data_IF_516511365193
#
_entry.id   IF_516511365193
#
_cell.length_a   1.000
_cell.length_b   1.000
_cell.length_c   1.000
_cell.angle_alpha   90.00
_cell.angle_beta   90.00
_cell.angle_gamma   90.00
#
_symmetry.space_group_name_H-M   'P 1'
#
loop_
_entity.id
_entity.type
_entity.pdbx_description
1 polymer ?
#
# COMPACT_ATOMS: atom_id res chain seq x y z
N UNK A 1 18.23 -15.16 -6.19
CA UNK A 1 19.38 -14.07 -5.72
C UNK A 1 18.86 -13.14 -4.45
N UNK A 2 19.03 -12.98 -3.38
CA UNK A 2 18.45 -12.84 -2.10
C UNK A 2 19.06 -10.59 -2.28
N UNK A 3 17.73 -10.13 -2.54
CA UNK A 3 17.65 -8.42 -2.34
C UNK A 3 17.57 -7.80 -0.80
N UNK A 4 18.77 -7.31 -0.72
CA UNK A 4 19.19 -6.36 -0.05
C UNK A 4 18.22 -5.31 -0.52
N UNK A 5 17.40 -4.96 -0.07
CA UNK A 5 16.47 -3.55 0.60
C UNK A 5 16.05 -3.16 1.38
N UNK A 6 16.38 -2.10 2.05
CA UNK A 6 15.36 -1.85 3.51
C UNK A 6 14.47 -0.78 3.56
N UNK A 7 13.64 -0.53 3.80
CA UNK A 7 12.49 0.77 4.17
C UNK A 7 12.69 1.01 5.35
N UNK A 8 13.41 2.46 5.82
CA UNK A 8 13.83 2.75 7.21
C UNK A 8 12.12 3.97 7.83
N UNK A 9 12.32 3.08 8.65
CA UNK A 9 11.08 3.24 9.83
C UNK A 9 11.85 4.76 9.72
N UNK A 10 10.49 5.71 10.81
CA UNK A 10 10.48 7.36 10.68
C UNK A 10 11.82 7.62 11.23
N UNK A 11 12.20 8.59 11.42
CA UNK A 11 13.62 8.50 12.26
C UNK A 11 14.87 8.25 12.38
N UNK A 12 14.77 6.81 11.88
CA UNK A 12 15.90 6.11 12.00
C UNK A 12 17.31 6.77 11.15
N UNK A 13 17.03 7.49 10.24
CA UNK A 13 18.49 7.92 10.21
C UNK A 13 18.98 8.69 10.87
N UNK A 14 17.96 9.69 11.65
CA UNK A 14 18.42 10.65 12.28
C UNK A 14 19.01 10.31 13.57
N UNK A 15 18.17 9.30 14.18
CA UNK A 15 18.88 8.53 15.42
C UNK A 15 20.26 7.85 15.35
N UNK A 16 20.58 6.96 14.00
CA UNK A 16 21.52 6.27 13.68
C UNK A 16 22.71 7.59 13.32
N UNK A 17 22.64 8.89 12.93
CA UNK A 17 23.60 9.65 12.72
C UNK A 17 23.79 10.56 13.96
N UNK A 18 23.03 10.73 14.93
CA UNK A 18 23.44 10.79 16.14
C UNK A 18 24.14 9.75 16.99
N UNK A 19 24.04 8.32 16.89
CA UNK A 19 25.04 7.47 16.89
C UNK A 19 26.24 7.57 15.68
N UNK A 20 26.70 8.33 15.01
CA UNK A 20 27.60 8.55 14.24
C UNK A 20 27.90 7.56 13.07
N UNK A 21 26.27 7.25 12.45
CA UNK A 21 26.38 7.22 11.40
C UNK A 21 27.01 8.14 10.17
N UNK A 22 27.72 7.81 9.47
CA UNK A 22 28.71 8.74 8.02
C UNK A 22 27.28 9.17 7.31
N UNK A 23 27.57 10.59 7.45
CA UNK A 23 26.86 11.46 6.46
C UNK A 23 27.44 11.25 5.38
N UNK A 24 28.48 11.35 4.61
CA UNK A 24 29.27 11.61 3.79
C UNK A 24 29.31 10.25 2.65
N UNK A 25 29.11 9.10 3.27
CA UNK A 25 28.56 7.45 2.54
C UNK A 25 27.51 7.62 1.92
N UNK A 26 26.62 7.29 0.84
CA UNK A 26 25.50 6.72 0.04
C UNK A 26 25.09 6.09 1.16
N UNK A 27 23.85 5.40 1.27
CA UNK A 27 23.45 4.13 2.24
C UNK A 27 23.53 3.57 1.14
N UNK A 28 23.03 3.28 0.25
CA UNK A 28 23.33 2.14 -1.01
C UNK A 28 24.51 1.55 -0.76
N UNK A 29 25.48 2.57 -0.38
CA UNK A 29 27.13 1.66 0.02
C UNK A 29 27.23 0.91 1.30
N UNK A 30 27.05 2.13 1.75
CA UNK A 30 26.79 1.67 4.09
C UNK A 30 26.77 0.47 3.68
N UNK A 31 25.34 0.33 3.36
CA UNK A 31 24.61 -0.84 3.69
C UNK A 31 24.80 -2.26 2.41
N UNK A 32 25.48 -2.05 1.49
CA UNK A 32 25.67 -2.56 0.76
C UNK A 32 23.91 -3.13 -0.35
N UNK A 33 23.62 -1.83 -0.22
CA UNK A 33 22.11 -2.05 -0.49
C UNK A 33 22.12 -2.19 -2.39
N UNK A 34 21.16 -3.67 -3.06
CA UNK A 34 21.06 -3.11 -4.07
C UNK A 34 20.45 -1.76 -4.59
N UNK A 35 21.11 -1.50 -5.90
CA UNK A 35 20.65 -0.13 -6.45
C UNK A 35 19.72 -0.29 -7.25
N UNK A 36 18.19 -0.59 -7.11
CA UNK A 36 17.18 -1.15 -7.55
C UNK A 36 16.32 0.14 -6.94
N UNK A 37 16.33 0.98 -7.77
CA UNK A 37 15.19 2.04 -7.41
C UNK A 37 13.99 1.66 -8.40
N UNK A 38 12.92 1.76 -8.15
CA UNK A 38 11.64 1.97 -8.16
C UNK A 38 10.99 3.77 -8.67
N UNK A 39 10.35 3.58 -9.57
CA UNK A 39 9.34 4.69 -10.06
C UNK A 39 7.90 4.63 -9.37
N UNK A 40 7.49 5.11 -8.82
CA UNK A 40 5.46 4.86 -8.38
C UNK A 40 5.17 5.87 -8.99
N UNK A 41 4.13 5.06 -9.74
CA UNK A 41 3.05 6.27 -10.43
C UNK A 41 2.15 6.61 -9.44
N UNK A 42 1.59 7.46 -8.92
CA UNK A 42 0.39 7.77 -8.29
C UNK A 42 -0.56 7.18 -8.09
N UNK A 43 -1.52 6.68 -7.33
CA UNK A 43 -2.87 6.32 -7.69
C UNK A 43 -3.85 7.77 -7.40
N UNK A 44 -4.34 8.39 -7.81
CA UNK A 44 -4.93 9.54 -8.15
C UNK A 44 -6.77 9.17 -7.72
N UNK A 45 -6.79 8.74 -6.67
CA UNK A 45 -8.56 7.47 -6.89
C UNK A 45 -9.37 8.92 -6.57
N UNK A 46 -8.87 10.13 -5.66
CA UNK A 46 -9.90 10.75 -5.13
C UNK A 46 -9.35 12.10 -5.93
N UNK A 47 -10.66 12.92 -6.60
CA UNK A 47 -10.42 14.54 -7.69
C UNK A 47 -11.73 15.00 -7.80
N UNK A 48 -11.32 15.92 -7.33
CA UNK A 48 -10.53 16.85 -6.31
C UNK A 48 -10.56 16.30 -5.19
N UNK A 49 -9.34 16.39 -4.54
CA UNK A 49 -9.54 15.51 -3.22
C UNK A 49 -10.53 16.63 -2.17
N UNK A 50 -10.62 16.14 -0.88
CA UNK A 50 -10.97 17.09 0.04
C UNK A 50 -9.84 18.12 0.46
N UNK A 51 -10.31 19.13 0.89
CA UNK A 51 -9.88 20.17 1.25
C UNK A 51 -9.31 19.74 2.70
N UNK A 52 -7.73 20.00 2.99
CA UNK A 52 -7.12 19.97 4.30
C UNK A 52 -7.00 21.10 4.98
N UNK A 53 -7.89 21.12 6.15
CA UNK A 53 -7.39 22.04 7.36
C UNK A 53 -7.63 21.46 8.43
N UNK A 54 -7.02 22.51 9.48
CA UNK A 54 -6.92 22.38 11.07
C UNK A 54 -8.31 22.68 11.53
N UNK A 55 -9.22 21.65 11.50
CA UNK A 55 -10.78 21.31 12.08
C UNK A 55 -10.51 21.78 13.58
N UNK A 56 -9.72 21.75 14.87
CA UNK A 56 -9.36 21.88 16.07
C UNK A 56 -7.66 21.97 16.42
N UNK A 57 -7.07 23.20 17.12
CA UNK A 57 -6.13 23.05 18.07
C UNK A 57 -6.36 22.88 19.05
N UNK A 58 -5.50 21.70 19.69
CA UNK A 58 -5.90 20.85 20.94
C UNK A 58 -4.05 20.57 21.58
N UNK A 59 -3.68 22.13 21.53
CA UNK A 59 -2.45 22.39 22.37
C UNK A 59 -1.24 21.47 21.75
N UNK A 60 -0.57 20.47 22.03
CA UNK A 60 0.53 19.56 21.05
C UNK A 60 -0.01 18.60 20.47
N UNK A 61 -1.42 18.65 19.89
CA UNK A 61 -1.94 18.05 19.09
C UNK A 61 -2.72 18.84 17.85
N UNK A 62 -3.00 18.61 16.59
CA UNK A 62 -4.05 19.55 16.25
C UNK A 62 -4.75 18.23 15.01
N UNK A 63 -6.46 18.51 15.44
CA UNK A 63 -7.23 17.73 14.37
C UNK A 63 -7.50 18.03 13.17
N UNK A 64 -6.70 17.39 12.37
CA UNK A 64 -7.12 18.02 10.82
C UNK A 64 -8.15 17.33 9.61
N UNK A 65 -8.99 17.76 8.83
CA UNK A 65 -9.07 16.83 7.98
C UNK A 65 -8.32 16.80 6.95
N UNK A 66 -7.95 15.56 6.89
CA UNK A 66 -6.50 15.12 5.18
C UNK A 66 -7.80 15.26 4.27
N UNK A 67 -6.89 15.28 3.04
CA UNK A 67 -6.98 15.51 1.21
C UNK A 67 -8.09 14.06 1.18
N UNK A 68 -8.22 13.00 2.21
CA UNK A 68 -8.63 11.77 2.11
C UNK A 68 -10.41 12.12 2.74
N UNK A 69 -10.15 13.19 3.52
CA UNK A 69 -11.45 13.48 4.35
C UNK A 69 -11.85 12.75 5.46
N UNK A 70 -10.64 12.41 6.09
CA UNK A 70 -10.57 11.77 7.35
C UNK A 70 -10.58 12.98 8.15
N UNK A 71 -10.70 12.59 9.70
CA UNK A 71 -10.47 13.54 10.81
C UNK A 71 -9.32 12.79 11.42
N UNK A 72 -8.29 13.46 11.44
CA UNK A 72 -7.28 13.18 11.78
C UNK A 72 -6.47 13.59 12.38
N UNK A 73 -5.92 13.40 14.27
CA UNK A 73 -4.83 13.75 15.00
C UNK A 73 -3.52 13.92 14.78
N UNK A 74 -3.08 15.04 14.40
CA UNK A 74 -1.64 14.80 14.52
C UNK A 74 -0.77 15.58 15.89
N UNK A 75 0.22 15.08 15.97
CA UNK A 75 1.70 16.15 16.81
C UNK A 75 2.00 17.43 16.13
N UNK A 76 1.65 18.45 16.59
CA UNK A 76 1.79 19.68 15.90
C UNK A 76 3.37 19.68 15.38
N UNK A 77 3.66 20.32 14.06
CA UNK A 77 5.02 19.85 13.60
C UNK A 77 5.68 19.13 12.82
N UNK A 78 4.61 17.60 13.77
CA UNK A 78 5.90 16.56 13.11
C UNK A 78 4.50 15.51 12.21
N UNK A 79 4.13 16.22 11.57
CA UNK A 79 3.08 15.19 10.93
C UNK A 79 3.12 14.27 10.27
N UNK A 80 4.42 14.05 9.78
CA UNK A 80 5.36 12.91 8.76
C UNK A 80 6.15 12.13 9.90
N UNK A 81 6.26 12.52 11.17
CA UNK A 81 7.44 11.51 12.23
C UNK A 81 6.65 10.82 13.03
N UNK A 82 5.38 9.98 13.12
CA UNK A 82 4.12 9.57 13.67
C UNK A 82 2.87 8.45 12.96
N UNK A 83 2.75 7.18 13.30
CA UNK A 83 1.18 7.19 12.97
C UNK A 83 0.05 8.00 13.98
N UNK A 84 -0.58 8.73 13.21
CA UNK A 84 -1.20 9.58 13.53
C UNK A 84 -2.80 8.78 14.00
N UNK A 85 -3.33 9.25 15.11
CA UNK A 85 -4.67 8.89 15.33
C UNK A 85 -5.98 9.07 14.44
N UNK A 86 -6.63 7.77 14.05
CA UNK A 86 -7.71 8.41 12.89
C UNK A 86 -9.23 8.12 13.79
N UNK A 87 -9.62 9.72 13.95
CA UNK A 87 -10.68 9.93 14.74
C UNK A 87 -12.12 9.39 13.93
N UNK A 88 -12.49 10.26 12.93
CA UNK A 88 -13.54 9.84 12.15
C UNK A 88 -12.71 9.72 10.42
N UNK A 89 -14.45 9.41 9.60
CA UNK A 89 -13.56 9.02 8.41
C UNK A 89 -14.79 9.70 7.59
N UNK A 90 -14.78 9.91 5.86
CA UNK A 90 -15.79 10.91 5.42
C UNK A 90 -17.11 9.93 5.21
N UNK A 91 -17.51 8.29 5.01
CA UNK A 91 -18.55 7.58 4.62
C UNK A 91 -19.18 7.22 6.12
N UNK A 92 -20.45 7.16 6.55
CA UNK A 92 -21.09 6.37 7.77
C UNK A 92 -22.10 5.81 7.18
N UNK A 93 -22.65 5.98 5.71
CA UNK A 93 -23.48 5.49 5.12
C UNK A 93 -23.59 5.88 3.97
N UNK A 94 -25.02 4.88 2.99
CA UNK A 94 -25.43 5.92 1.65
C UNK A 94 -25.16 7.26 1.45
N UNK A 95 -26.21 7.72 1.80
CA UNK A 95 -25.82 9.10 2.07
C UNK A 95 -24.67 9.83 1.47
N UNK A 96 -23.86 9.85 2.54
CA UNK A 96 -22.45 10.12 2.73
C UNK A 96 -21.91 9.69 1.99
N UNK A 97 -21.58 8.29 1.82
CA UNK A 97 -21.04 7.96 0.10
C UNK A 97 -21.18 8.58 -0.99
N UNK A 98 -22.43 8.98 -1.64
CA UNK A 98 -22.69 9.46 -2.63
C UNK A 98 -22.63 10.71 -2.81
N UNK A 99 -23.05 11.82 -1.75
CA UNK A 99 -23.10 13.06 -1.71
C UNK A 99 -21.51 13.61 -1.41
N UNK A 100 -20.04 12.54 -0.92
CA UNK A 100 -19.27 13.81 -0.59
C UNK A 100 -18.11 12.75 -0.86
N UNK A 101 -18.15 11.54 -1.55
CA UNK A 101 -16.66 10.41 -1.86
C UNK A 101 -17.23 10.13 -3.47
N UNK A 102 -18.56 9.51 -3.62
CA UNK A 102 -18.24 8.67 -5.00
C UNK A 102 -17.99 9.57 -5.99
N UNK A 103 -18.22 10.59 -6.10
CA UNK A 103 -18.62 11.25 -7.14
C UNK A 103 -17.02 12.38 -7.41
N UNK A 104 -16.16 12.15 -6.57
CA UNK A 104 -14.52 12.33 -6.34
C UNK A 104 -13.65 10.94 -6.61
N UNK A 105 -14.25 9.74 -7.48
CA UNK A 105 -14.15 8.65 -7.93
C UNK A 105 -14.37 8.44 -9.53
N UNK A 106 -15.29 9.73 -10.10
CA UNK A 106 -15.39 9.55 -11.43
C UNK A 106 -14.12 9.61 -12.03
N UNK A 107 -14.16 9.32 -12.89
CA UNK A 107 -12.77 8.84 -13.75
C UNK A 107 -12.95 10.05 -15.11
N UNK A 108 -14.09 10.54 -15.33
CA UNK A 108 -14.30 12.00 -16.36
C UNK A 108 -14.28 13.14 -15.78
N UNK A 109 -13.36 12.99 -14.04
CA UNK A 109 -13.73 14.46 -13.18
C UNK A 109 -12.70 15.41 -14.22
N UNK A 110 -12.94 16.33 -14.64
CA UNK A 110 -12.43 17.41 -15.23
C UNK A 110 -10.31 17.92 -14.30
N UNK A 111 -9.81 17.88 -14.85
CA UNK A 111 -8.24 17.95 -14.72
C UNK A 111 -7.83 16.59 -13.93
N UNK A 112 -8.25 15.63 -13.61
CA UNK A 112 -7.84 14.39 -13.17
C UNK A 112 -6.51 14.19 -13.98
N UNK A 113 -6.06 14.32 -15.04
CA UNK A 113 -5.42 13.36 -15.97
C UNK A 113 -4.07 14.97 -16.11
N UNK A 114 -3.96 16.03 -15.75
CA UNK A 114 -3.92 17.19 -16.32
C UNK A 114 -2.14 16.97 -16.12
N UNK A 115 -1.67 16.26 -15.36
CA UNK A 115 -0.15 15.98 -15.13
C UNK A 115 0.14 14.31 -15.53
N UNK A 116 -0.24 13.69 -16.06
CA UNK A 116 -0.10 12.76 -16.75
C UNK A 116 1.28 12.52 -17.77
N UNK A 117 1.16 13.99 -18.43
CA UNK A 117 2.41 13.95 -19.69
C UNK A 117 3.69 14.20 -18.57
N UNK A 118 3.60 14.77 -17.81
CA UNK A 118 4.81 14.61 -16.85
C UNK A 118 5.25 13.24 -16.32
N UNK A 119 4.11 12.61 -15.68
CA UNK A 119 4.19 11.86 -14.93
C UNK A 119 4.77 10.33 -15.38
N UNK A 120 4.74 10.38 -16.96
CA UNK A 120 4.71 9.34 -18.16
C UNK A 120 6.33 10.03 -18.24
N UNK A 121 6.66 11.14 -18.40
CA UNK A 121 8.13 11.48 -19.21
C UNK A 121 9.27 11.01 -18.27
N UNK A 122 8.50 10.93 -16.32
CA UNK A 122 9.39 10.73 -15.55
C UNK A 122 9.88 9.27 -15.03
N UNK A 123 8.56 7.91 -15.18
CA UNK A 123 7.96 6.83 -15.38
C UNK A 123 9.51 6.23 -17.00
N UNK A 124 9.08 6.96 -18.09
CA UNK A 124 10.28 6.65 -19.62
C UNK A 124 11.22 6.81 -19.41
N UNK A 125 11.60 8.04 -18.18
CA UNK A 125 13.43 8.39 -17.80
C UNK A 125 13.61 6.98 -16.94
N UNK A 126 13.11 6.73 -15.83
CA UNK A 126 12.68 5.75 -14.93
C UNK A 126 13.52 4.25 -15.09
N UNK A 127 12.22 4.06 -16.21
CA UNK A 127 12.76 2.51 -16.98
C UNK A 127 13.98 2.54 -17.73
N UNK A 128 14.25 3.77 -18.34
CA UNK A 128 15.40 3.49 -18.79
C UNK A 128 16.59 3.57 -18.74
N UNK A 129 16.61 3.72 -16.80
CA UNK A 129 17.56 3.44 -16.48
C UNK A 129 17.30 2.13 -15.57
N UNK A 130 16.62 1.27 -16.04
CA UNK A 130 16.28 0.15 -15.31
C UNK A 130 15.55 -0.14 -14.25
N UNK A 131 14.41 0.98 -13.80
CA UNK A 131 13.81 1.08 -12.61
C UNK A 131 12.36 0.40 -12.69
N UNK A 132 12.19 -0.32 -11.94
CA UNK A 132 10.88 -1.25 -12.26
C UNK A 132 9.56 0.14 -11.90
N UNK A 133 8.48 -0.33 -12.54
CA UNK A 133 7.27 0.69 -12.46
C UNK A 133 6.07 0.18 -11.82
N UNK A 134 5.70 0.66 -10.33
CA UNK A 134 5.20 0.29 -9.55
C UNK A 134 4.32 1.31 -9.67
N UNK A 135 2.97 0.96 -9.46
CA UNK A 135 1.38 1.30 -9.30
C UNK A 135 1.04 0.55 -7.75
N UNK A 136 0.39 1.78 -6.72
CA UNK A 136 0.22 1.16 -5.49
C UNK A 136 -1.34 1.77 -4.83
N UNK A 137 -1.71 0.64 -5.19
CA UNK A 137 -3.60 0.47 -5.06
C UNK A 137 -3.37 -0.15 -3.42
N UNK A 138 -5.27 -0.45 -3.08
CA UNK A 138 -5.43 -1.11 -2.14
C UNK A 138 -6.96 -1.14 -2.26
N UNK A 139 -7.63 -2.78 -2.19
CA UNK A 139 -8.63 -2.29 -1.82
C UNK A 139 -9.45 -2.34 -0.21
N UNK A 140 -9.04 -3.51 0.46
CA UNK A 140 -9.47 -3.36 1.77
C UNK A 140 -9.15 -1.88 2.50
N UNK A 141 -7.93 -1.99 2.46
CA UNK A 141 -7.11 -0.59 2.97
C UNK A 141 -7.94 0.76 2.60
N UNK A 142 -8.30 0.92 0.83
CA UNK A 142 -9.43 1.85 0.49
C UNK A 142 -10.59 1.93 1.12
N UNK A 143 -11.72 0.85 1.54
CA UNK A 143 -12.76 0.81 1.84
C UNK A 143 -12.50 1.03 3.65
N UNK A 144 -11.52 0.50 4.27
CA UNK A 144 -11.24 0.49 5.44
C UNK A 144 -11.07 2.34 5.77
N UNK A 145 -10.01 2.99 4.88
CA UNK A 145 -9.76 4.53 4.87
C UNK A 145 -10.81 4.99 4.87
N UNK A 146 -12.16 5.02 3.83
CA UNK A 146 -13.28 5.57 3.86
C UNK A 146 -14.23 5.33 5.04
N UNK A 147 -14.48 4.10 6.08
CA UNK A 147 -15.49 3.86 6.66
C UNK A 147 -14.81 4.09 8.05
N UNK A 148 -13.29 3.35 8.26
CA UNK A 148 -13.62 3.31 9.40
C UNK A 148 -12.80 1.89 9.88
N UNK A 149 -11.58 1.54 10.43
CA UNK A 149 -11.20 0.05 11.01
C UNK A 149 -12.30 -0.53 11.55
N UNK A 150 -13.11 -0.26 12.48
CA UNK A 150 -14.13 -1.50 13.35
C UNK A 150 -15.47 -1.07 12.33
N UNK A 151 -15.60 -0.22 12.30
CA UNK A 151 -17.17 0.31 11.35
C UNK A 151 -16.99 -0.68 10.25
N UNK A 152 -15.57 -0.83 9.31
CA UNK A 152 -15.78 -1.65 8.19
C UNK A 152 -16.26 -2.85 8.38
N UNK A 153 -15.87 -3.51 9.35
CA UNK A 153 -15.97 -4.91 9.71
C UNK A 153 -17.31 -5.29 10.29
N UNK A 154 -18.51 -3.97 10.20
CA UNK A 154 -20.06 -4.26 10.97
C UNK A 154 -20.47 -3.94 9.41
N UNK A 155 -19.92 -3.31 8.60
CA UNK A 155 -20.31 -2.62 6.86
C UNK A 155 -20.48 -4.25 6.00
N UNK A 156 -19.68 -4.85 6.10
CA UNK A 156 -19.88 -6.65 5.64
C UNK A 156 -21.20 -7.23 5.85
N UNK A 157 -21.67 -7.04 7.13
CA UNK A 157 -22.82 -7.58 7.54
C UNK A 157 -24.31 -6.39 7.36
N UNK A 158 -23.85 -4.86 7.97
CA UNK A 158 -25.25 -3.92 8.07
C UNK A 158 -25.47 -3.19 6.82
N UNK A 159 -24.50 -3.60 5.74
CA UNK A 159 -24.63 -2.60 4.24
C UNK A 159 -23.40 -3.14 3.40
N UNK A 160 -23.67 -4.63 2.85
CA UNK A 160 -23.08 -5.27 2.02
C UNK A 160 -23.33 -4.26 1.12
N UNK A 161 -24.35 -3.82 0.42
CA UNK A 161 -24.70 -3.64 -0.91
C UNK A 161 -24.14 -1.91 -1.06
N UNK A 162 -23.45 -1.59 0.32
CA UNK A 162 -22.90 0.01 -0.03
C UNK A 162 -21.56 -1.19 -0.31
N UNK A 163 -20.86 -1.54 0.20
CA UNK A 163 -19.33 -2.53 0.36
C UNK A 163 -19.39 -2.45 -1.04
N UNK A 164 -20.14 -3.43 -1.53
CA UNK A 164 -19.89 -3.95 -3.25
C UNK A 164 -19.81 -2.53 -4.28
N UNK A 165 -20.61 -1.10 -3.78
CA UNK A 165 -20.90 -0.34 -4.79
C UNK A 165 -19.43 0.61 -4.71
N UNK A 166 -18.64 0.41 -3.41
CA UNK A 166 -17.57 1.30 -3.03
C UNK A 166 -16.62 0.69 -3.64
N UNK A 167 -16.46 -0.90 -3.30
CA UNK A 167 -15.78 -1.74 -4.39
C UNK A 167 -15.78 -1.61 -6.34
N UNK A 168 -16.71 -1.58 -6.61
CA UNK A 168 -17.31 -1.68 -7.66
C UNK A 168 -16.57 -0.05 -8.48
N UNK A 169 -16.70 1.12 -7.73
CA UNK A 169 -16.01 2.10 -8.21
C UNK A 169 -14.70 2.53 -8.36
N UNK A 170 -14.42 1.35 -7.08
CA UNK A 170 -12.91 1.43 -7.25
C UNK A 170 -12.44 0.95 -8.24
N UNK A 171 -12.88 -0.14 -8.88
CA UNK A 171 -12.34 -0.99 -10.03
C UNK A 171 -12.30 0.35 -10.77
N UNK A 172 -13.30 0.51 -11.18
CA UNK A 172 -13.39 1.78 -12.53
C UNK A 172 -12.41 2.71 -12.29
N UNK A 173 -12.65 3.56 -10.96
CA UNK A 173 -11.41 4.32 -11.13
C UNK A 173 -9.60 4.08 -11.37
N UNK A 174 -9.47 2.79 -10.83
CA UNK A 174 -7.96 2.00 -10.73
C UNK A 174 -8.09 1.80 -11.90
N UNK A 175 -8.62 1.04 -12.51
CA UNK A 175 -8.61 0.39 -13.98
C UNK A 175 -8.20 1.74 -14.88
N UNK A 176 -9.57 2.76 -15.09
CA UNK A 176 -9.41 4.01 -16.04
C UNK A 176 -7.69 4.21 -15.52
N UNK A 177 -7.35 4.71 -14.46
CA UNK A 177 -5.90 5.50 -13.98
C UNK A 177 -5.07 4.70 -14.63
N UNK A 178 -5.03 3.22 -14.29
CA UNK A 178 -3.48 2.23 -14.49
C UNK A 178 -3.64 2.18 -16.61
N UNK A 179 -4.79 2.20 -16.88
CA UNK A 179 -5.35 2.19 -18.43
C UNK A 179 -4.66 3.27 -19.08
N UNK A 180 -4.48 4.25 -18.36
CA UNK A 180 -4.13 5.61 -18.73
C UNK A 180 -2.51 5.56 -19.08
N UNK A 181 -2.03 4.98 -17.72
CA UNK A 181 -0.27 4.84 -18.01
C UNK A 181 0.30 4.02 -18.62
N UNK A 182 -0.89 2.64 -18.96
CA UNK A 182 -0.27 1.51 -19.68
C UNK A 182 -0.16 1.99 -21.13
N UNK A 183 -0.99 3.02 -21.48
CA UNK A 183 -0.64 3.89 -22.90
C UNK A 183 0.44 4.35 -22.84
N UNK A 184 1.59 4.31 -22.43
CA UNK A 184 3.15 5.08 -22.26
C UNK A 184 3.99 4.35 -21.82
N UNK A 185 3.67 3.08 -20.52
CA UNK A 185 4.38 2.68 -20.42
C UNK A 185 4.09 0.80 -19.53
N UNK A 186 4.78 0.28 -19.52
CA UNK A 186 4.81 -1.05 -18.53
C UNK A 186 4.89 -1.38 -17.28
N UNK A 187 3.78 -1.44 -17.10
CA UNK A 187 3.40 -1.55 -15.50
C UNK A 187 3.84 -2.76 -15.17
N UNK A 188 5.20 -2.93 -14.38
CA UNK A 188 5.90 -3.84 -13.77
C UNK A 188 5.78 -4.47 -12.70
N UNK A 189 4.80 -3.38 -11.51
CA UNK A 189 4.42 -4.08 -10.24
C UNK A 189 3.07 -3.67 -10.13
N UNK A 190 2.49 -4.02 -9.38
CA UNK A 190 0.57 -3.73 -8.64
C UNK A 190 0.97 -3.88 -7.05
N UNK A 191 1.29 -3.05 -6.23
CA UNK A 191 1.11 -3.00 -5.16
C UNK A 191 -0.15 -2.56 -4.60
N UNK A 192 -0.44 -4.06 -3.67
CA UNK A 192 -1.50 -3.77 -2.27
C UNK A 192 -1.36 -3.97 -1.33
N UNK A 193 -1.51 -2.32 -0.74
CA UNK A 193 -1.21 -2.68 0.82
C UNK A 193 -2.45 -2.36 1.60
N UNK A 194 -2.62 -3.75 2.07
CA UNK A 194 -3.99 -4.21 2.53
C UNK A 194 -3.83 -3.55 3.90
N UNK A 195 -3.02 -4.03 4.97
CA UNK A 195 -3.01 -4.46 6.27
C UNK A 195 -4.75 -5.31 6.70
N UNK A 196 -4.91 -6.48 6.15
CA UNK A 196 -5.94 -7.14 6.45
C UNK A 196 -5.62 -7.90 7.61
N UNK A 197 -4.68 -8.39 8.14
CA UNK A 197 -3.93 -8.58 8.87
C UNK A 197 -4.01 -8.53 10.09
N UNK A 198 -3.92 -8.88 11.58
CA UNK A 198 -3.46 -9.05 12.77
C UNK A 198 -2.77 -10.32 13.39
N UNK A 199 -2.29 -10.21 14.56
CA UNK A 199 -0.89 -10.98 15.56
C UNK A 199 -1.85 -12.42 15.09
N UNK A 200 -2.85 -12.57 14.67
CA UNK A 200 -3.72 -13.78 15.02
C UNK A 200 -4.19 -14.22 13.68
N UNK A 201 -4.18 -13.41 12.71
CA UNK A 201 -4.60 -14.13 11.55
C UNK A 201 -5.89 -12.56 10.51
N UNK A 202 -6.14 -12.72 9.49
CA UNK A 202 -7.30 -12.50 9.19
C UNK A 202 -8.19 -11.63 9.90
N UNK A 203 -9.01 -9.87 9.73
CA UNK A 203 -10.06 -9.45 10.06
C UNK A 203 -10.89 -10.03 9.78
N UNK A 204 -11.39 -10.77 8.63
CA UNK A 204 -12.54 -11.62 7.72
C UNK A 204 -12.37 -12.72 7.32
N UNK A 205 -13.49 -13.65 7.51
CA UNK A 205 -13.07 -14.80 6.39
C UNK A 205 -12.79 -15.14 5.14
N UNK A 206 -12.59 -16.08 5.02
CA UNK A 206 -12.09 -16.67 3.47
C UNK A 206 -13.30 -16.49 2.57
N UNK A 207 -15.26 -16.70 3.41
CA UNK A 207 -15.88 -16.03 2.48
C UNK A 207 -16.38 -14.57 2.19
N UNK A 208 -15.91 -14.16 2.95
CA UNK A 208 -16.36 -12.30 3.17
C UNK A 208 -14.95 -12.23 2.44
N UNK A 209 -13.93 -12.66 2.22
CA UNK A 209 -12.64 -11.97 0.88
C UNK A 209 -12.66 -12.81 -0.27
N UNK A 210 -13.72 -13.84 -0.65
CA UNK A 210 -14.07 -13.80 -1.99
C UNK A 210 -15.70 -13.45 -2.24
N UNK A 211 -16.30 -13.01 -1.51
CA UNK A 211 -17.28 -12.07 -1.87
C UNK A 211 -17.34 -10.72 -1.93
N UNK A 212 -16.64 -9.87 -1.06
CA UNK A 212 -16.22 -8.87 -1.05
C UNK A 212 -14.94 -7.92 -1.99
N UNK A 213 -13.83 -9.21 -2.22
CA UNK A 213 -12.75 -8.11 -2.50
C UNK A 213 -12.37 -9.19 -3.55
N UNK A 214 -12.31 -10.49 -3.53
CA UNK A 214 -11.85 -11.61 -4.84
C UNK A 214 -12.02 -11.20 -6.27
N UNK A 215 -12.94 -10.82 -6.59
CA UNK A 215 -13.36 -10.53 -8.01
C UNK A 215 -12.81 -9.26 -8.56
N UNK A 216 -13.29 -8.53 -7.87
CA UNK A 216 -12.54 -6.81 -8.06
C UNK A 216 -11.55 -7.18 -8.09
N UNK A 217 -10.32 -7.73 -7.47
CA UNK A 217 -9.07 -7.59 -7.37
C UNK A 217 -8.76 -8.54 -8.81
N UNK A 218 -9.15 -9.41 -8.94
CA UNK A 218 -9.33 -10.18 -10.47
C UNK A 218 -9.44 -9.44 -11.41
N UNK A 219 -10.63 -8.61 -11.32
CA UNK A 219 -10.78 -7.73 -12.47
C UNK A 219 -9.32 -6.60 -12.50
N UNK A 220 -9.24 -6.20 -11.91
CA UNK A 220 -8.32 -5.46 -11.79
C UNK A 220 -6.81 -5.80 -12.49
N UNK A 221 -6.35 -6.92 -12.01
CA UNK A 221 -5.07 -7.48 -12.17
C UNK A 221 -5.43 -8.34 -13.81
N UNK A 222 -6.15 -8.76 -14.15
CA UNK A 222 -6.51 -9.11 -15.48
C UNK A 222 -6.29 -7.93 -16.80
N UNK A 223 -7.37 -6.96 -16.45
CA UNK A 223 -7.30 -5.19 -17.07
C UNK A 223 -5.75 -5.17 -17.26
N UNK A 224 -4.89 -5.23 -16.59
CA UNK A 224 -3.56 -4.54 -16.28
C UNK A 224 -2.67 -5.57 -16.84
N UNK A 225 -2.94 -6.87 -16.84
CA UNK A 225 -1.73 -7.89 -17.72
C UNK A 225 -2.36 -8.01 -19.13
N UNK A 226 -3.95 -7.65 -19.57
CA UNK A 226 -4.26 -7.55 -20.94
C UNK A 226 -3.56 -6.49 -21.86
N UNK A 227 -3.40 -5.22 -20.97
CA UNK A 227 -3.49 -4.04 -21.60
C UNK A 227 -1.23 -3.92 -21.59
N UNK A 228 -0.75 -4.57 -21.16
CA UNK A 228 0.63 -4.69 -20.76
C UNK A 228 1.29 -4.05 -22.14
N UNK A 229 2.35 -3.34 -22.66
CA UNK A 229 2.89 -2.74 -23.89
C UNK A 229 3.85 -3.79 -24.04
N UNK A 230 4.35 -4.78 -23.24
CA UNK A 230 5.26 -5.86 -23.47
C UNK A 230 4.59 -7.05 -22.50
N UNK A 231 3.84 -8.09 -23.37
CA UNK A 231 3.70 -9.04 -23.08
C UNK A 231 4.14 -10.22 -22.18
N UNK A 232 5.48 -9.88 -22.53
CA UNK A 232 6.53 -10.71 -22.06
C UNK A 232 7.17 -10.59 -20.34
N UNK A 233 6.82 -9.19 -20.20
CA UNK A 233 7.50 -8.37 -19.13
C UNK A 233 5.90 -9.15 -17.92
N UNK A 234 6.67 -9.72 -16.84
CA UNK A 234 6.35 -10.67 -15.38
C UNK A 234 5.86 -9.44 -14.83
N UNK A 235 4.21 -8.95 -14.57
CA UNK A 235 3.88 -8.71 -13.99
C UNK A 235 3.92 -8.96 -12.41
N UNK A 236 4.68 -8.34 -11.56
CA UNK A 236 4.66 -8.72 -10.06
C UNK A 236 3.31 -8.31 -9.65
N UNK A 237 2.51 -8.80 -8.83
CA UNK A 237 1.06 -8.41 -8.04
C UNK A 237 1.63 -9.10 -6.68
N UNK A 238 1.94 -7.70 -6.15
CA UNK A 238 2.67 -7.97 -4.17
C UNK A 238 1.09 -7.26 -3.53
N UNK A 239 1.18 -8.13 -2.49
CA UNK A 239 0.63 -8.02 -1.62
C UNK A 239 0.97 -6.93 -0.26
N UNK A 240 0.84 -6.75 0.31
CA UNK A 240 1.38 -6.20 1.53
C UNK A 240 0.35 -5.85 2.65
N UNK A 241 0.68 -6.59 3.80
CA UNK A 241 -0.42 -7.23 4.61
C UNK A 241 0.62 -7.23 6.37
N UNK A 242 0.52 -6.31 7.19
CA UNK A 242 1.09 -6.86 8.38
C UNK A 242 0.14 -7.44 9.27
N UNK A 243 1.12 -8.41 9.76
CA UNK A 243 0.03 -9.82 11.13
C UNK A 243 0.89 -10.68 10.44
N UNK A 244 -0.43 -11.98 10.86
CA UNK A 244 0.26 -13.19 10.58
C UNK A 244 -1.09 -13.63 9.30
N UNK A 245 -0.15 -13.52 8.17
CA UNK A 245 -0.32 -13.63 7.15
C UNK A 245 -0.72 -15.04 6.33
N UNK A 246 0.03 -16.30 7.26
CA UNK A 246 -0.11 -18.21 6.23
C UNK A 246 -1.74 -18.03 5.34
N UNK A 247 -2.77 -17.21 6.49
CA UNK A 247 -3.99 -18.12 6.12
C UNK A 247 -4.74 -17.23 4.83
N UNK A 248 -4.23 -15.92 4.46
CA UNK A 248 -4.56 -14.80 3.35
C UNK A 248 -3.56 -15.49 2.01
N UNK A 249 -2.78 -15.86 1.94
CA UNK A 249 -2.00 -16.46 1.08
C UNK A 249 -2.52 -17.23 0.07
N UNK A 250 -3.59 -18.54 0.24
CA UNK A 250 -4.35 -19.32 -0.61
C UNK A 250 -4.90 -18.23 -1.23
N UNK A 251 -6.14 -17.11 -0.81
CA UNK A 251 -6.99 -16.20 -1.05
C UNK A 251 -6.81 -14.84 -1.97
N UNK A 252 -5.41 -14.69 -1.67
CA UNK A 252 -4.60 -13.44 -2.45
C UNK A 252 -4.12 -14.31 -3.75
N UNK A 253 -3.49 -15.72 -3.74
CA UNK A 253 -2.75 -16.16 -5.03
C UNK A 253 -3.94 -16.64 -5.75
N UNK A 254 -5.03 -16.45 -5.67
CA UNK A 254 -6.63 -16.93 -6.68
C UNK A 254 -6.36 -15.23 -7.48
N UNK A 255 -6.20 -14.33 -6.97
CA UNK A 255 -6.10 -13.24 -7.73
C UNK A 255 -4.76 -12.86 -8.35
N UNK A 256 -3.97 -14.18 -8.26
CA UNK A 256 -2.65 -13.72 -9.02
C UNK A 256 -1.39 -13.00 -8.37
N UNK A 257 -1.62 -13.15 -7.16
CA UNK A 257 -0.13 -12.43 -5.88
C UNK A 257 0.64 -13.67 -6.53
N UNK A 258 1.63 -13.04 -6.31
CA UNK A 258 3.32 -13.42 -6.92
C UNK A 258 4.15 -12.90 -6.19
N UNK A 259 4.19 -11.69 -4.90
CA UNK A 259 4.65 -11.33 -4.05
C UNK A 259 4.00 -10.77 -3.23
N UNK A 260 4.52 -11.18 -1.72
CA UNK A 260 4.12 -10.60 -0.48
C UNK A 260 4.87 -10.21 0.59
N UNK A 261 4.83 -9.26 1.38
CA UNK A 261 5.68 -8.48 2.48
C UNK A 261 4.47 -7.88 3.67
N UNK A 262 4.91 -7.91 4.81
CA UNK A 262 6.24 -8.03 5.19
C UNK A 262 6.17 -9.46 6.00
N UNK A 263 6.14 -10.60 6.37
CA UNK A 263 6.29 -11.57 6.81
C UNK A 263 6.79 -11.27 8.40
N UNK A 264 5.97 -10.43 9.37
CA UNK A 264 6.14 -10.36 10.28
C UNK A 264 6.86 -11.94 11.27
N UNK A 265 7.82 -11.24 11.74
CA UNK A 265 7.86 -12.74 12.07
C UNK A 265 7.44 -12.51 14.10
N UNK A 266 7.45 -11.87 14.69
CA UNK A 266 6.60 -11.17 15.73
C UNK A 266 5.38 -11.94 15.90
N UNK A 267 4.65 -12.18 14.78
CA UNK A 267 3.34 -12.53 14.08
C UNK A 267 3.31 -14.05 13.81
N UNK A 268 4.36 -14.61 14.09
CA UNK A 268 4.94 -15.87 13.90
C UNK A 268 4.45 -16.82 12.84
N UNK A 269 5.02 -15.60 11.84
CA UNK A 269 5.20 -15.95 9.73
C UNK A 269 6.40 -16.69 10.02
N UNK A 270 6.52 -17.91 9.95
CA UNK A 270 8.12 -18.83 9.41
C UNK A 270 8.04 -19.03 8.05
N UNK A 271 8.59 -17.74 7.07
CA UNK A 271 9.18 -18.14 6.22
C UNK A 271 9.48 -19.47 5.29
N UNK A 272 10.29 -20.04 6.36
CA UNK A 272 10.95 -21.40 6.08
C UNK A 272 10.12 -22.37 5.27
N UNK A 273 8.68 -22.51 6.20
CA UNK A 273 7.61 -23.31 6.04
C UNK A 273 6.95 -22.95 5.35
N UNK A 274 6.74 -21.56 4.95
CA UNK A 274 5.90 -20.92 3.69
C UNK A 274 6.88 -21.38 2.52
N UNK A 275 7.99 -20.79 2.65
CA UNK A 275 9.08 -21.10 1.36
C UNK A 275 9.05 -22.92 0.61
N UNK A 276 8.48 -23.13 1.76
CA UNK A 276 8.41 -24.87 0.93
C UNK A 276 6.93 -25.09 0.64
N UNK A 277 5.92 -24.79 1.32
CA UNK A 277 4.72 -24.54 1.11
C UNK A 277 3.88 -23.82 -0.29
N UNK A 278 5.27 -22.81 -0.98
CA UNK A 278 4.53 -21.80 -1.55
C UNK A 278 6.02 -21.38 -2.83
N UNK A 279 6.80 -22.59 -3.34
CA UNK A 279 8.32 -22.33 -3.62
C UNK A 279 8.40 -21.00 -4.68
N UNK A 280 7.15 -20.74 -5.39
CA UNK A 280 7.45 -19.66 -6.73
C UNK A 280 6.63 -18.37 -6.13
N UNK A 281 6.37 -18.06 -4.69
CA UNK A 281 6.27 -17.08 -4.30
C UNK A 281 7.26 -16.04 -3.96
N UNK A 282 7.39 -15.43 -3.75
CA UNK A 282 8.75 -14.29 -3.92
C UNK A 282 8.06 -13.65 -2.13
N UNK A 283 8.90 -13.64 -1.44
CA UNK A 283 8.83 -13.31 -0.15
C UNK A 283 9.71 -12.30 0.35
N UNK A 284 9.22 -10.74 1.07
CA UNK A 284 9.95 -9.85 0.97
C UNK A 284 9.79 -9.61 2.67
N UNK A 285 10.55 -9.93 3.42
CA UNK A 285 10.40 -10.13 4.90
C UNK A 285 11.14 -10.64 5.81
N UNK A 286 10.77 -11.68 7.01
CA UNK A 286 11.05 -12.16 7.51
C UNK A 286 12.45 -12.57 8.96
N UNK A 287 12.91 -11.14 9.13
CA UNK A 287 13.36 -10.85 10.03
C UNK A 287 13.05 -10.09 10.99
N UNK A 288 13.11 -10.82 12.17
CA UNK A 288 12.71 -10.23 13.23
C UNK A 288 13.18 -8.69 13.89
N UNK A 289 12.55 -7.19 13.66
CA UNK A 289 12.73 -6.24 14.11
C UNK A 289 12.82 -6.18 15.04
N UNK A 290 12.81 -7.23 16.29
CA UNK A 290 12.76 -6.91 17.57
C UNK A 290 14.11 -6.92 17.69
N UNK A 291 15.05 -8.19 17.21
CA UNK A 291 16.41 -8.43 17.81
C UNK A 291 17.66 -7.59 17.39
N UNK A 292 17.89 -6.97 18.50
CA UNK A 292 18.70 -5.78 18.18
C UNK A 292 20.53 -6.34 18.09
N UNK A 293 20.80 -5.70 17.05
CA UNK A 293 22.00 -6.86 16.67
C UNK A 293 23.06 -5.49 17.70
N UNK A 294 23.97 -5.74 18.72
CA UNK A 294 24.92 -5.23 19.06
C UNK A 294 25.96 -5.65 18.36
N UNK A 295 26.60 -4.48 17.72
CA UNK A 295 28.15 -4.32 17.56
C UNK A 295 28.94 -4.36 18.78
N UNK A 296 29.83 -5.43 19.03
CA UNK A 296 30.55 -5.44 19.95
C UNK A 296 31.80 -6.02 19.19
N UNK A 297 32.60 -5.12 19.44
CA UNK A 297 33.73 -5.23 18.87
C UNK A 297 34.38 -5.99 17.15
N UNK A 298 33.38 -5.46 16.63
CA UNK A 298 33.54 -6.23 15.05
C UNK A 298 33.05 -7.27 14.54
N UNK A 299 32.86 -8.10 15.51
CA UNK A 299 31.95 -9.59 15.58
C UNK A 299 30.15 -9.32 15.33
N UNK A 300 29.39 -9.93 14.77
CA UNK A 300 28.39 -10.05 14.54
C UNK A 300 27.76 -11.22 14.81
N UNK A 301 27.19 -11.17 16.51
CA UNK A 301 26.31 -12.03 16.94
C UNK A 301 24.65 -11.96 16.09
N UNK A 302 24.20 -12.91 15.68
CA UNK A 302 22.67 -13.07 15.07
C UNK A 302 21.92 -14.04 16.37
#
# INVERSE_FOLDING_TARGET
PLYHAEDLGFFSLDAWREEAMPTDVPRQELFSLDRRAWHLLPGRLMHPPFEEKVIEDRGEYELVRDRGGRHVLFFKGRRNGFMPQYVDHPVKDRRTWEEEVKWRLDPESPGRFDDLPELVADAKAAASRGMIIRVRIGGYAYIRNLIGTLKVLYAFYDMPDLVHDIMQTWVRIVDCIVARYQEHVTVDELFFGEDICYKSGCFISDDMFREFFLPYYQEVVKGVRERQLDPDRTLYVQVDSDGRVDGVIPLYREMGMNVMSPFEVAADNNVVELGRQYPDLVMCGGIDKRVRIRLSSGLYEL
#
